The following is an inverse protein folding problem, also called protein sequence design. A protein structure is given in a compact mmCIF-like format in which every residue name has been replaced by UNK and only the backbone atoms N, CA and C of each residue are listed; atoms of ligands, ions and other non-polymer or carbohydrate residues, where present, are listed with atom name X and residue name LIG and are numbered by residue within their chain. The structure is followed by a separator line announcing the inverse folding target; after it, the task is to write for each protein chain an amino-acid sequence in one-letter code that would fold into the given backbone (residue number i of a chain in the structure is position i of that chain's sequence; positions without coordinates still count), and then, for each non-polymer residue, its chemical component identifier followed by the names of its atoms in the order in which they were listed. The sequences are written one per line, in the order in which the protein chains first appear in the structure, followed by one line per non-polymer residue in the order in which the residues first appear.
data_IF_950258667344
#
_entry.id   IF_950258667344
#
_cell.length_a   1.000
_cell.length_b   1.000
_cell.length_c   1.000
_cell.angle_alpha   90.00
_cell.angle_beta   90.00
_cell.angle_gamma   90.00
#
_symmetry.space_group_name_H-M   'P 1'
#
loop_
_entity.id
_entity.type
_entity.pdbx_description
1 polymer ?
#
# COMPACT_ATOMS: atom_id res chain seq x y z
N UNK A 1 -44.32 -49.41 3.05
CA UNK A 1 -43.28 -49.39 3.39
C UNK A 1 -42.98 -47.69 3.30
N UNK A 2 -42.56 -46.82 4.43
CA UNK A 2 -42.29 -45.50 4.73
C UNK A 2 -41.28 -45.13 3.79
N UNK A 3 -41.05 -44.62 2.37
CA UNK A 3 -40.05 -43.76 2.08
C UNK A 3 -39.64 -42.54 2.48
N UNK A 4 -39.16 -42.15 3.39
CA UNK A 4 -38.36 -41.38 4.64
C UNK A 4 -37.13 -40.45 3.08
N UNK A 5 -37.76 -39.37 2.62
CA UNK A 5 -37.01 -38.83 1.47
C UNK A 5 -36.08 -37.65 2.66
N UNK A 6 -34.73 -38.22 2.61
CA UNK A 6 -33.76 -37.07 3.53
C UNK A 6 -33.35 -35.59 2.67
N UNK A 7 -33.53 -34.75 3.06
CA UNK A 7 -33.44 -33.51 2.52
C UNK A 7 -32.11 -33.45 2.48
N UNK A 8 -31.24 -32.73 1.11
CA UNK A 8 -29.96 -31.77 1.29
C UNK A 8 -30.70 -30.93 -0.02
N UNK A 9 -31.28 -29.67 1.29
CA UNK A 9 -31.44 -28.56 0.63
C UNK A 9 -29.38 -28.11 1.21
N UNK A 10 -29.05 -27.76 -0.10
CA UNK A 10 -27.83 -27.31 -0.05
C UNK A 10 -28.08 -25.23 0.13
N UNK A 11 -28.46 -24.86 1.47
CA UNK A 11 -27.87 -23.58 2.19
C UNK A 11 -26.56 -23.54 1.62
N UNK A 12 -25.93 -23.12 0.54
CA UNK A 12 -25.08 -21.82 0.64
C UNK A 12 -25.09 -21.05 1.18
N UNK A 13 -25.09 -21.08 2.41
CA UNK A 13 -24.11 -19.84 3.26
C UNK A 13 -23.00 -19.49 3.16
N UNK A 14 -22.99 -19.15 1.85
CA UNK A 14 -21.61 -18.23 1.52
C UNK A 14 -21.52 -17.55 2.88
N UNK A 15 -20.57 -17.89 3.10
CA UNK A 15 -19.67 -16.74 4.86
C UNK A 15 -19.55 -15.96 4.05
N UNK A 16 -19.93 -14.56 3.19
CA UNK A 16 -18.99 -13.51 3.03
C UNK A 16 -18.33 -12.96 4.50
N UNK A 17 -17.74 -13.90 5.21
CA UNK A 17 -16.97 -13.32 6.24
C UNK A 17 -15.32 -12.93 5.84
N UNK A 18 -15.26 -12.14 5.25
CA UNK A 18 -13.79 -11.66 5.15
C UNK A 18 -13.55 -10.24 4.46
N UNK A 19 -14.01 -9.86 3.10
CA UNK A 19 -13.71 -8.50 2.24
C UNK A 19 -14.07 -7.27 3.09
N UNK A 20 -15.42 -7.37 3.57
CA UNK A 20 -15.41 -6.09 3.96
C UNK A 20 -15.00 -5.14 5.42
N UNK A 21 -14.62 -6.28 6.18
CA UNK A 21 -13.88 -5.57 7.64
C UNK A 21 -12.46 -5.38 6.84
N UNK A 22 -11.92 -5.96 6.03
CA UNK A 22 -10.68 -5.08 5.89
C UNK A 22 -10.44 -3.99 5.09
N UNK A 23 -11.81 -3.42 4.57
CA UNK A 23 -11.70 -2.23 3.83
C UNK A 23 -11.94 -1.20 4.99
N UNK A 24 -11.29 -0.41 6.03
CA UNK A 24 -11.08 0.52 6.39
C UNK A 24 -9.62 1.07 7.10
N UNK A 25 -9.02 1.78 6.42
CA UNK A 25 -7.96 2.05 6.91
C UNK A 25 -7.94 3.11 8.29
N UNK A 26 -7.76 2.75 9.47
CA UNK A 26 -7.57 4.09 10.35
C UNK A 26 -6.35 4.99 9.99
N UNK A 27 -5.69 4.77 8.80
CA UNK A 27 -4.80 5.69 8.54
C UNK A 27 -4.88 6.58 7.46
N UNK A 28 -6.17 7.61 7.56
CA UNK A 28 -7.01 8.49 6.68
C UNK A 28 -5.85 8.78 5.44
N UNK A 29 -4.58 9.18 6.31
CA UNK A 29 -3.42 8.98 5.18
C UNK A 29 -3.58 8.05 3.90
N UNK A 30 -3.87 6.94 4.13
CA UNK A 30 -3.96 5.68 2.93
C UNK A 30 -4.92 5.95 2.13
N UNK A 31 -5.86 6.72 2.21
CA UNK A 31 -7.41 6.75 1.26
C UNK A 31 -7.53 7.95 0.82
N UNK A 32 -6.79 9.02 1.31
CA UNK A 32 -6.75 10.54 0.38
C UNK A 32 -6.05 10.98 0.38
N UNK A 33 -5.45 12.18 -0.91
CA UNK A 33 -4.46 13.24 -0.74
C UNK A 33 -5.59 14.47 -0.74
N UNK A 34 -5.30 15.45 0.12
CA UNK A 34 -6.19 16.28 0.08
C UNK A 34 -4.82 17.83 -0.76
N UNK A 35 -5.05 18.34 -1.97
CA UNK A 35 -4.40 19.53 -2.29
C UNK A 35 -4.72 20.77 -2.34
N UNK A 36 -4.35 21.58 -1.84
CA UNK A 36 -5.14 23.07 -1.66
C UNK A 36 -4.85 23.86 -3.57
N UNK A 37 -5.81 23.77 -4.33
CA UNK A 37 -5.57 24.42 -6.13
C UNK A 37 -6.47 25.49 -5.02
N UNK A 38 -5.67 26.61 -5.36
CA UNK A 38 -6.60 28.33 -5.31
C UNK A 38 -7.27 28.22 -4.16
N UNK A 39 -6.79 28.54 -3.23
CA UNK A 39 -7.74 28.24 -2.02
C UNK A 39 -8.86 27.31 -1.46
N UNK A 40 -8.72 26.05 -2.47
CA UNK A 40 -9.84 24.99 -2.08
C UNK A 40 -9.16 23.88 -1.72
N UNK A 41 -9.66 22.62 -0.66
CA UNK A 41 -9.46 21.90 -0.77
C UNK A 41 -9.82 21.15 -2.04
N UNK A 42 -9.09 20.52 -2.75
CA UNK A 42 -9.61 19.09 -3.26
C UNK A 42 -9.07 18.05 -3.30
N UNK A 43 -9.62 16.66 -2.59
CA UNK A 43 -9.53 15.98 -1.89
C UNK A 43 -9.25 14.84 -3.61
N UNK A 44 -8.08 13.86 -4.03
CA UNK A 44 -7.94 12.74 -4.41
C UNK A 44 -7.95 11.69 -3.60
N UNK A 45 -9.18 10.51 -4.31
CA UNK A 45 -9.30 9.59 -3.59
C UNK A 45 -8.19 8.78 -3.98
N UNK A 46 -7.50 7.85 -3.13
CA UNK A 46 -6.80 6.69 -3.26
C UNK A 46 -7.04 5.22 -4.31
N UNK A 47 -7.24 5.74 -5.57
CA UNK A 47 -8.36 4.82 -6.26
C UNK A 47 -7.72 3.76 -6.40
N UNK A 48 -6.36 3.71 -6.30
CA UNK A 48 -5.27 1.95 -5.89
C UNK A 48 -5.86 1.15 -5.18
N UNK A 49 -5.95 1.96 -3.91
CA UNK A 49 -6.51 0.54 -2.79
C UNK A 49 -8.11 0.83 -2.55
N UNK A 50 -8.75 1.51 -3.45
CA UNK A 50 -10.06 1.00 -3.78
C UNK A 50 -10.25 0.08 -4.40
N UNK A 51 -9.63 0.37 -5.81
CA UNK A 51 -9.86 -0.65 -6.85
C UNK A 51 -9.80 -2.26 -6.52
N UNK A 52 -8.69 -1.98 -5.64
CA UNK A 52 -8.39 -3.86 -5.11
C UNK A 52 -9.25 -4.25 -4.04
N UNK A 53 -9.86 -3.52 -3.48
CA UNK A 53 -11.09 -3.62 -2.86
C UNK A 53 -12.09 -3.83 -3.12
N UNK A 54 -12.26 -3.48 -5.02
CA UNK A 54 -13.35 -4.05 -5.57
C UNK A 54 -14.50 -2.72 -6.00
N UNK A 55 -14.15 -1.74 -5.27
CA UNK A 55 -14.57 -0.67 -5.02
C UNK A 55 -14.34 0.37 -6.55
N UNK A 56 -15.42 0.74 -7.46
CA UNK A 56 -15.23 1.42 -8.21
C UNK A 56 -15.55 2.60 -8.15
N UNK A 57 -15.30 3.69 -8.97
CA UNK A 57 -15.47 5.31 -9.31
C UNK A 57 -17.06 4.93 -10.18
N UNK A 58 -18.09 5.87 -9.10
CA UNK A 58 -19.08 6.03 -9.63
C UNK A 58 -19.44 7.71 -9.90
N UNK A 59 -18.94 8.10 -8.99
CA UNK A 59 -18.83 9.99 -9.70
C UNK A 59 -17.42 9.99 -8.27
N UNK A 60 -16.79 11.40 -9.05
CA UNK A 60 -15.43 11.66 -8.66
C UNK A 60 -14.65 11.66 -7.47
N UNK A 61 -15.84 11.73 -6.34
CA UNK A 61 -15.61 11.08 -5.11
C UNK A 61 -16.41 10.14 -4.04
N UNK A 62 -16.94 9.30 -5.15
CA UNK A 62 -18.10 8.50 -5.01
C UNK A 62 -18.26 6.77 -5.67
N UNK A 63 -17.73 5.90 -4.61
CA UNK A 63 -16.87 4.80 -5.02
C UNK A 63 -18.06 3.57 -4.37
N UNK A 64 -18.44 2.62 -5.45
CA UNK A 64 -19.40 1.67 -4.97
C UNK A 64 -18.89 -0.22 -5.17
N UNK A 65 -18.60 -0.86 -4.06
CA UNK A 65 -18.25 -2.24 -4.24
C UNK A 65 -19.21 -2.86 -4.84
N UNK A 66 -18.89 -3.37 -6.53
CA UNK A 66 -19.83 -4.46 -7.27
C UNK A 66 -20.19 -5.61 -6.40
N UNK A 67 -20.00 -6.12 -6.17
CA UNK A 67 -20.59 -7.58 -4.92
C UNK A 67 -21.19 -7.16 -4.05
N UNK A 68 -20.60 -6.37 -3.23
CA UNK A 68 -21.71 -6.18 -1.45
C UNK A 68 -22.76 -5.11 -1.41
N UNK A 69 -22.38 -4.05 -2.58
CA UNK A 69 -23.18 -2.99 -3.12
C UNK A 69 -22.68 -1.65 -1.58
N UNK A 70 -21.48 -2.13 -0.83
CA UNK A 70 -21.13 -1.18 -0.10
C UNK A 70 -20.46 0.19 -0.95
N UNK A 71 -20.36 1.38 -0.22
CA UNK A 71 -20.09 2.42 -0.71
C UNK A 71 -19.15 3.38 0.18
N UNK A 72 -18.30 4.28 -0.34
CA UNK A 72 -17.49 4.86 -0.11
C UNK A 72 -17.66 6.09 -0.53
N UNK A 73 -17.55 7.13 0.30
CA UNK A 73 -18.03 8.75 -0.15
C UNK A 73 -16.60 9.84 0.34
N UNK A 74 -16.14 10.91 -0.26
CA UNK A 74 -15.12 11.36 0.15
C UNK A 74 -15.77 12.59 0.27
N UNK A 75 -16.02 13.82 1.04
CA UNK A 75 -16.38 15.21 0.63
C UNK A 75 -15.25 15.99 1.55
N UNK A 76 -15.54 17.26 1.04
CA UNK A 76 -14.82 18.64 1.57
C UNK A 76 -15.91 19.29 1.29
N UNK A 77 -15.70 20.59 2.75
CA UNK A 77 -16.60 21.39 2.61
C UNK A 77 -15.95 22.47 3.88
N UNK A 78 -16.01 23.96 3.17
CA UNK A 78 -15.57 24.81 3.98
C UNK A 78 -16.89 25.98 4.59
N UNK A 79 -16.60 26.27 5.57
CA UNK A 79 -18.57 26.42 6.09
C UNK A 79 -17.27 27.89 7.19
N UNK A 80 -17.35 28.90 7.02
CA UNK A 80 -16.83 30.33 7.60
C UNK A 80 -15.56 29.69 7.66
N UNK A 81 -14.54 29.81 8.95
CA UNK A 81 -13.57 29.47 9.02
C UNK A 81 -13.11 27.96 9.31
N UNK A 82 -13.97 27.36 8.78
CA UNK A 82 -13.72 25.87 9.39
C UNK A 82 -13.54 25.11 7.87
N UNK A 83 -12.89 23.99 7.84
CA UNK A 83 -12.66 23.14 7.09
C UNK A 83 -12.94 21.46 7.58
N UNK A 84 -14.08 21.24 6.90
CA UNK A 84 -14.23 19.37 7.11
C UNK A 84 -13.90 19.09 5.77
N UNK A 85 -12.56 17.88 6.45
CA UNK A 85 -12.36 16.66 5.37
C UNK A 85 -13.17 14.93 5.91
N UNK A 86 -13.74 14.55 5.22
CA UNK A 86 -14.67 13.58 5.68
C UNK A 86 -14.47 12.42 4.78
N UNK A 87 -14.52 10.88 5.14
CA UNK A 87 -14.77 9.36 4.42
C UNK A 87 -15.84 9.21 4.89
N UNK A 88 -16.95 8.92 4.46
CA UNK A 88 -17.61 7.95 4.93
C UNK A 88 -18.27 6.74 4.48
N UNK A 89 -17.91 5.57 4.96
CA UNK A 89 -18.18 4.34 4.73
C UNK A 89 -19.40 3.78 4.91
N UNK A 90 -19.89 2.84 4.06
CA UNK A 90 -21.67 2.46 3.68
C UNK A 90 -21.15 0.80 4.37
N UNK A 91 -21.51 0.72 5.35
CA UNK A 91 -20.93 -0.62 5.16
C UNK A 91 -22.45 -1.68 5.43
N UNK A 92 -22.30 -3.12 4.87
CA UNK A 92 -23.51 -3.96 5.26
C UNK A 92 -23.36 -4.77 6.45
N UNK A 93 -22.18 -4.53 7.14
CA UNK A 93 -21.22 -5.56 8.05
C UNK A 93 -22.40 -4.68 9.60
N UNK A 94 -22.59 -6.52 10.21
CA UNK A 94 -23.86 -6.24 11.20
C UNK A 94 -23.06 -5.98 12.49
N UNK A 95 -22.04 -6.65 12.49
CA UNK A 95 -20.79 -6.82 13.39
C UNK A 95 -19.54 -5.90 13.71
N UNK A 96 -20.07 -4.80 14.43
CA UNK A 96 -18.44 -3.59 14.09
C UNK A 96 -17.88 -4.04 15.01
N UNK A 97 -18.15 -4.67 16.08
CA UNK A 97 -16.81 -5.42 17.39
C UNK A 97 -15.44 -5.14 16.63
N UNK A 98 -14.83 -5.84 15.55
CA UNK A 98 -13.30 -5.18 15.08
C UNK A 98 -13.24 -4.10 14.91
N UNK A 99 -14.07 -2.92 13.94
CA UNK A 99 -14.35 -1.87 14.04
C UNK A 99 -14.01 -0.80 15.14
N UNK A 100 -14.62 -1.40 16.13
CA UNK A 100 -14.72 -0.20 17.39
C UNK A 100 -13.52 -0.72 18.09
N UNK A 101 -12.83 -1.82 18.08
CA UNK A 101 -11.88 -2.08 18.64
C UNK A 101 -10.52 -1.73 18.13
N UNK A 102 -10.56 -1.59 16.49
CA UNK A 102 -9.80 -0.65 16.26
C UNK A 102 -9.50 0.21 15.92
N UNK A 103 -10.70 1.06 16.35
CA UNK A 103 -10.83 2.65 16.81
C UNK A 103 -10.63 3.12 18.02
N UNK A 104 -10.56 2.22 18.86
CA UNK A 104 -10.10 2.51 20.19
C UNK A 104 -8.46 1.84 20.26
N UNK A 105 -7.96 1.44 19.24
CA UNK A 105 -6.19 1.60 19.21
C UNK A 105 -6.19 2.39 18.19
N UNK A 106 -6.33 3.24 17.74
CA UNK A 106 -5.96 4.90 17.14
C UNK A 106 -5.18 5.46 17.76
N UNK A 107 -5.29 5.73 18.94
CA UNK A 107 -5.13 7.06 19.93
C UNK A 107 -5.73 7.73 19.86
N UNK A 108 -7.23 7.73 19.42
CA UNK A 108 -7.94 8.76 19.51
C UNK A 108 -8.92 8.45 20.88
N UNK A 109 -8.99 9.27 21.74
CA UNK A 109 -10.18 9.15 22.92
C UNK A 109 -11.19 8.72 22.51
N UNK A 110 -11.69 7.71 23.50
CA UNK A 110 -13.56 7.35 23.06
C UNK A 110 -14.27 8.38 23.83
N UNK A 111 -15.28 9.18 23.48
CA UNK A 111 -16.28 10.14 23.95
C UNK A 111 -17.04 8.79 24.08
N UNK A 112 -17.94 8.11 23.31
CA UNK A 112 -18.78 6.92 23.73
C UNK A 112 -18.85 5.81 22.72
N UNK A 113 -19.59 5.37 22.76
CA UNK A 113 -19.79 4.06 21.91
C UNK A 113 -20.03 4.12 20.60
N UNK A 114 -20.26 5.25 20.00
CA UNK A 114 -20.17 5.65 18.54
C UNK A 114 -19.06 7.01 17.80
N UNK A 115 -18.45 7.28 18.96
CA UNK A 115 -17.68 8.25 18.62
C UNK A 115 -16.32 8.13 19.58
N UNK A 116 -15.25 7.80 18.56
CA UNK A 116 -13.72 8.17 18.73
C UNK A 116 -13.37 9.87 18.40
N UNK A 117 -12.20 10.72 19.81
CA UNK A 117 -12.26 12.25 19.30
C UNK A 117 -10.86 12.16 19.86
N UNK A 118 -10.20 13.52 18.80
CA UNK A 118 -9.09 14.20 19.54
C UNK A 118 -9.18 15.35 19.29
N UNK A 119 -8.70 16.24 20.15
CA UNK A 119 -8.94 17.86 20.04
C UNK A 119 -7.84 18.54 20.11
N UNK A 120 -6.72 19.21 19.04
CA UNK A 120 -6.12 19.79 19.21
C UNK A 120 -6.47 21.58 19.22
N UNK A 121 -5.40 22.73 18.93
CA UNK A 121 -5.82 23.89 18.90
C UNK A 121 -6.47 24.35 17.85
N UNK A 122 -6.25 23.65 16.69
CA UNK A 122 -6.66 24.10 15.60
C UNK A 122 -7.15 23.41 14.56
N UNK A 123 -7.26 21.82 15.11
CA UNK A 123 -7.43 20.39 14.29
C UNK A 123 -8.35 19.52 15.44
N UNK A 124 -9.55 18.80 14.63
CA UNK A 124 -10.03 18.08 15.06
C UNK A 124 -10.31 16.80 14.41
N UNK A 125 -9.92 15.54 15.42
CA UNK A 125 -9.97 13.89 14.43
C UNK A 125 -10.85 13.33 15.02
N UNK A 126 -11.86 13.08 14.50
CA UNK A 126 -13.14 11.99 15.00
C UNK A 126 -13.11 10.80 13.86
N UNK A 127 -13.61 9.41 14.77
CA UNK A 127 -14.67 8.66 13.99
C UNK A 127 -15.63 8.50 14.56
N UNK A 128 -16.82 8.66 13.58
CA UNK A 128 -18.61 8.48 14.09
C UNK A 128 -18.72 7.08 13.46
N UNK A 129 -19.61 6.66 14.14
CA UNK A 129 -20.40 5.39 14.32
C UNK A 129 -21.97 5.85 14.23
N UNK A 130 -23.02 5.33 12.85
CA UNK A 130 -24.03 5.66 13.00
C UNK A 130 -24.81 4.43 12.21
N UNK A 131 -25.53 3.47 12.80
CA UNK A 131 -25.83 2.15 12.83
C UNK A 131 -27.57 2.41 11.96
N UNK A 132 -27.15 1.57 11.32
CA UNK A 132 -28.79 1.26 10.66
C UNK A 132 -29.13 2.63 10.08
N UNK A 133 -28.89 3.58 8.83
CA UNK A 133 -29.30 4.33 8.40
C UNK A 133 -29.70 3.90 7.03
N UNK A 134 -30.70 4.03 6.54
CA UNK A 134 -31.40 3.67 5.58
C UNK A 134 -30.67 4.41 4.21
N UNK A 135 -30.40 4.03 3.15
CA UNK A 135 -30.01 4.80 1.83
C UNK A 135 -30.18 3.90 0.36
N UNK A 136 -31.83 4.80 -0.43
CA UNK A 136 -32.11 4.11 -1.65
C UNK A 136 -32.98 2.61 -1.19
N UNK A 137 -33.59 2.22 0.14
CA UNK A 137 -34.21 1.23 0.60
C UNK A 137 -32.93 0.00 1.10
N UNK A 138 -31.71 0.49 0.95
CA UNK A 138 -31.05 -0.61 1.73
C UNK A 138 -30.40 0.08 3.25
N UNK A 139 -30.35 -0.77 4.15
CA UNK A 139 -29.71 -0.82 5.56
C UNK A 139 -27.96 -0.60 5.33
N UNK A 140 -27.39 0.17 6.18
CA UNK A 140 -26.00 0.44 6.35
C UNK A 140 -25.80 0.49 7.87
N UNK A 141 -24.36 0.42 7.75
CA UNK A 141 -23.30 1.08 8.74
C UNK A 141 -22.81 2.20 8.48
N UNK A 142 -23.07 3.34 8.86
CA UNK A 142 -22.03 4.68 8.67
C UNK A 142 -20.72 4.57 9.16
N UNK A 143 -19.77 3.99 9.22
CA UNK A 143 -18.49 4.90 9.41
C UNK A 143 -17.84 6.01 8.79
N UNK A 144 -17.64 6.85 9.65
CA UNK A 144 -17.46 8.46 9.30
C UNK A 144 -15.80 8.56 9.78
N UNK A 145 -15.02 9.17 8.88
CA UNK A 145 -13.38 9.51 9.10
C UNK A 145 -13.74 11.34 9.14
N UNK A 146 -13.75 11.87 10.06
CA UNK A 146 -14.09 13.57 9.63
C UNK A 146 -12.47 14.41 10.87
N UNK A 147 -11.85 15.02 9.56
CA UNK A 147 -10.91 15.94 10.11
C UNK A 147 -11.75 17.41 10.03
N UNK A 148 -11.48 18.12 11.30
CA UNK A 148 -11.86 19.59 10.84
C UNK A 148 -10.66 20.65 11.24
N UNK A 149 -10.82 21.55 10.87
CA UNK A 149 -9.01 22.67 10.68
C UNK A 149 -10.19 23.59 10.76
N UNK A 150 -9.61 24.34 11.88
CA UNK A 150 -10.04 25.76 12.24
C UNK A 150 -9.03 26.84 11.42
N UNK A 151 -9.50 27.64 10.09
CA UNK A 151 -8.58 28.30 9.50
C UNK A 151 -8.69 29.57 9.81
N UNK A 152 -9.14 30.29 11.23
CA UNK A 152 -8.42 31.74 11.81
C UNK A 152 -7.63 31.83 12.40
N UNK A 153 -6.32 30.96 12.12
CA UNK A 153 -5.13 31.22 12.50
C UNK A 153 -4.12 30.91 11.12
N UNK A 154 -4.67 30.16 10.00
CA UNK A 154 -4.02 30.03 9.41
C UNK A 154 -3.44 31.05 8.45
N UNK A 155 -1.98 31.79 9.04
CA UNK A 155 -1.61 33.03 8.35
C UNK A 155 -2.01 32.70 7.25
N UNK A 156 -2.25 33.88 6.38
CA UNK A 156 -2.42 34.20 4.49
C UNK A 156 -1.00 34.47 4.06
N UNK A 157 0.48 33.74 4.30
CA UNK A 157 1.05 33.49 3.67
C UNK A 157 0.98 32.55 2.44
N UNK A 158 1.77 33.00 1.38
CA UNK A 158 1.52 32.30 0.35
C UNK A 158 2.56 31.20 0.60
N UNK A 159 2.38 30.15 1.58
CA UNK A 159 3.06 29.07 1.91
C UNK A 159 2.86 28.21 0.52
N UNK A 160 3.39 27.69 -0.22
CA UNK A 160 3.46 26.82 -1.33
C UNK A 160 2.50 25.58 -0.82
N UNK A 161 1.39 25.69 -2.02
CA UNK A 161 0.23 24.65 -2.14
C UNK A 161 0.80 23.23 -1.54
N UNK A 162 1.12 23.16 -0.19
CA UNK A 162 1.30 21.27 0.25
C UNK A 162 0.52 20.97 0.22
N UNK A 163 0.85 19.55 -0.38
CA UNK A 163 0.16 18.37 -0.15
C UNK A 163 -0.37 18.19 1.27
N UNK A 164 -1.65 18.06 1.89
CA UNK A 164 -2.33 18.22 2.88
C UNK A 164 -2.51 16.56 3.17
N UNK A 165 -1.71 15.27 3.82
CA UNK A 165 -2.45 14.39 3.58
C UNK A 165 -1.71 13.98 2.71
N UNK A 166 0.10 13.53 2.35
CA UNK A 166 0.50 12.80 1.41
C UNK A 166 0.02 11.17 0.89
N UNK A 167 -0.72 11.00 0.17
CA UNK A 167 -1.40 9.92 -0.67
C UNK A 167 0.10 8.85 -0.19
N UNK A 168 -0.36 7.80 1.20
CA UNK A 168 0.33 6.63 1.91
C UNK A 168 -0.15 5.49 0.33
N UNK A 169 0.48 5.37 -0.15
CA UNK A 169 0.76 4.43 -1.19
C UNK A 169 1.26 2.84 -0.74
N UNK A 170 1.72 2.68 0.93
CA UNK A 170 2.26 1.79 1.01
C UNK A 170 0.90 0.40 1.31
N UNK A 171 0.10 0.35 0.84
CA UNK A 171 -0.93 -0.40 0.82
C UNK A 171 -0.32 -1.10 -0.40
N UNK A 172 -0.49 -2.63 -0.79
CA UNK A 172 -0.87 -3.54 0.92
C UNK A 172 0.82 -4.31 1.06
N UNK A 173 1.85 -3.61 1.35
CA UNK A 173 2.80 -3.71 1.68
C UNK A 173 2.84 -3.93 3.23
N UNK A 174 2.47 -2.28 3.83
CA UNK A 174 2.74 -2.25 5.55
C UNK A 174 2.45 -3.60 6.05
N UNK A 175 2.86 -3.69 7.45
CA UNK A 175 3.26 -4.33 8.18
C UNK A 175 1.89 -6.15 7.63
N UNK A 176 2.82 -6.44 6.38
CA UNK A 176 2.20 -7.64 5.82
C UNK A 176 3.38 -8.35 5.30
N UNK A 177 3.38 -9.83 5.66
CA UNK A 177 4.18 -11.07 4.63
C UNK A 177 4.00 -11.42 3.83
N UNK A 178 4.82 -11.83 2.90
CA UNK A 178 4.46 -12.58 1.77
C UNK A 178 5.91 -13.20 1.16
N UNK A 179 5.44 -14.33 1.11
CA UNK A 179 5.97 -15.63 0.22
C UNK A 179 6.68 -15.15 -1.37
N UNK A 180 7.88 -15.38 -1.62
CA UNK A 180 8.59 -14.70 -2.79
C UNK A 180 9.32 -15.66 -3.25
N UNK A 181 9.25 -15.76 -4.99
CA UNK A 181 10.09 -16.56 -6.07
C UNK A 181 10.48 -14.73 -6.80
N UNK A 182 12.06 -14.87 -7.17
CA UNK A 182 12.17 -14.20 -7.88
C UNK A 182 13.18 -14.24 -9.63
N UNK A 183 12.41 -13.75 -10.19
CA UNK A 183 13.03 -14.26 -11.89
C UNK A 183 13.56 -13.05 -12.64
N UNK A 184 14.31 -13.97 -13.18
CA UNK A 184 15.39 -12.84 -14.28
C UNK A 184 15.16 -13.80 -15.94
N UNK A 185 14.55 -12.71 -16.80
CA UNK A 185 14.37 -12.86 -18.17
C UNK A 185 14.77 -11.89 -18.86
N UNK A 186 15.85 -12.69 -19.97
CA UNK A 186 16.16 -11.45 -20.76
C UNK A 186 15.33 -11.38 -21.99
N UNK A 187 15.13 -9.95 -22.17
CA UNK A 187 14.13 -8.91 -23.47
C UNK A 187 14.74 -9.53 -24.45
N UNK A 188 13.70 -10.07 -25.61
CA UNK A 188 14.15 -11.09 -26.64
C UNK A 188 13.75 -9.61 -27.78
N UNK A 189 13.80 -8.36 -27.63
CA UNK A 189 13.51 -7.20 -28.66
C UNK A 189 15.07 -6.36 -28.31
N UNK A 190 15.81 -6.25 -27.01
CA UNK A 190 17.11 -5.95 -26.93
C UNK A 190 17.65 -6.53 -26.21
N UNK A 191 19.23 -7.16 -26.69
CA UNK A 191 20.27 -7.89 -26.48
C UNK A 191 20.84 -7.14 -25.09
N UNK A 192 20.57 -6.50 -24.91
CA UNK A 192 21.22 -5.47 -23.58
C UNK A 192 20.33 -5.00 -22.31
N UNK A 193 19.02 -5.40 -22.41
CA UNK A 193 17.79 -5.64 -21.65
C UNK A 193 17.42 -6.43 -21.07
N UNK A 194 16.96 -6.74 -19.31
CA UNK A 194 16.08 -7.73 -19.19
C UNK A 194 15.11 -7.66 -17.84
N UNK A 195 14.12 -8.23 -17.72
CA UNK A 195 13.31 -8.26 -17.12
C UNK A 195 13.67 -8.89 -15.96
N UNK A 196 13.47 -8.10 -14.76
CA UNK A 196 13.36 -8.64 -13.52
C UNK A 196 11.76 -8.80 -12.83
N UNK A 197 11.95 -9.65 -12.07
CA UNK A 197 10.32 -9.54 -11.54
C UNK A 197 10.58 -10.69 -9.77
N UNK A 198 9.34 -9.92 -9.00
CA UNK A 198 9.30 -10.45 -8.03
C UNK A 198 7.48 -10.67 -7.62
N UNK A 199 7.51 -12.12 -7.63
CA UNK A 199 5.90 -12.45 -7.62
C UNK A 199 6.00 -12.88 -5.85
N UNK A 200 5.08 -12.06 -5.00
CA UNK A 200 4.65 -11.93 -4.04
C UNK A 200 3.45 -12.83 -3.68
N UNK A 201 3.13 -13.86 -2.39
CA UNK A 201 1.38 -14.90 -2.33
C UNK A 201 1.64 -14.36 -0.84
N UNK A 202 0.55 -14.26 -0.11
CA UNK A 202 0.06 -14.46 0.65
C UNK A 202 0.41 -15.67 1.46
N UNK A 203 0.33 -16.93 0.66
CA UNK A 203 0.03 -18.04 1.18
C UNK A 203 1.44 -18.70 1.24
N UNK A 204 1.69 -19.77 1.50
CA UNK A 204 3.40 -20.22 1.65
C UNK A 204 3.81 -21.22 0.73
N UNK A 205 3.73 -20.28 -0.95
CA UNK A 205 3.86 -21.27 -1.66
C UNK A 205 5.40 -21.37 -2.01
N UNK A 206 5.93 -19.93 -1.61
CA UNK A 206 7.36 -20.28 -2.14
C UNK A 206 8.37 -20.60 -0.72
N UNK A 207 9.54 -20.67 -0.65
CA UNK A 207 10.52 -20.84 0.33
C UNK A 207 10.92 -19.54 0.67
N UNK A 208 11.09 -18.27 0.38
CA UNK A 208 11.58 -17.09 0.95
C UNK A 208 10.27 -16.61 1.53
N UNK A 209 10.59 -14.99 2.30
CA UNK A 209 9.68 -14.61 2.19
C UNK A 209 10.53 -13.14 2.93
N UNK A 210 9.40 -11.89 2.65
CA UNK A 210 9.53 -10.66 3.03
C UNK A 210 8.44 -10.00 3.97
N UNK A 211 8.54 -9.56 4.60
CA UNK A 211 7.91 -8.74 5.65
C UNK A 211 8.48 -7.69 5.92
N UNK A 212 7.08 -6.74 5.29
CA UNK A 212 7.44 -5.30 5.80
C UNK A 212 6.94 -5.39 7.16
N UNK A 213 7.50 -4.51 7.90
CA UNK A 213 7.45 -4.13 9.61
C UNK A 213 6.38 -2.92 9.67
N UNK A 214 6.50 -1.74 8.62
CA UNK A 214 6.13 -0.30 9.02
C UNK A 214 6.12 -0.26 7.76
N UNK A 215 6.34 1.29 7.35
CA UNK A 215 5.61 2.04 6.38
C UNK A 215 7.43 2.53 5.68
N UNK A 216 8.24 1.76 6.29
CA UNK A 216 9.73 1.80 5.46
C UNK A 216 10.45 1.02 5.90
N UNK A 217 10.02 0.15 6.84
CA UNK A 217 10.99 -1.26 7.13
C UNK A 217 10.82 -2.62 6.72
N UNK A 218 11.38 -2.93 6.22
CA UNK A 218 11.43 -4.31 5.32
C UNK A 218 12.08 -5.74 5.89
N UNK A 219 11.92 -6.70 6.16
CA UNK A 219 13.08 -7.57 6.23
C UNK A 219 12.94 -8.90 5.44
N UNK A 220 13.96 -9.76 4.73
CA UNK A 220 14.13 -11.05 3.55
C UNK A 220 14.08 -12.08 4.99
N UNK A 221 13.97 -13.30 4.81
CA UNK A 221 14.12 -14.49 5.18
C UNK A 221 13.90 -15.23 4.29
N UNK A 222 15.26 -16.00 3.77
CA UNK A 222 15.81 -17.03 2.83
C UNK A 222 15.26 -17.81 3.26
N UNK A 223 14.89 -19.37 2.20
CA UNK A 223 14.81 -20.89 2.79
C UNK A 223 15.60 -21.25 3.50
N UNK A 224 17.30 -20.72 3.25
CA UNK A 224 18.57 -20.72 4.10
C UNK A 224 18.08 -20.21 5.26
N UNK A 225 17.23 -19.80 5.74
CA UNK A 225 16.73 -19.02 7.09
C UNK A 225 18.18 -17.38 7.04
N UNK A 226 19.36 -17.26 6.08
CA UNK A 226 19.74 -16.03 5.78
C UNK A 226 18.47 -14.90 5.92
N UNK A 227 19.19 -13.85 6.48
CA UNK A 227 18.09 -12.25 6.68
C UNK A 227 19.13 -11.48 6.52
N UNK A 228 18.46 -10.48 5.49
CA UNK A 228 18.70 -9.07 5.56
C UNK A 228 17.27 -7.95 5.94
N UNK A 229 18.05 -6.72 6.16
CA UNK A 229 16.52 -5.66 5.92
C UNK A 229 16.84 -5.00 5.20
N UNK A 230 16.48 -3.80 5.14
CA UNK A 230 16.54 -2.73 4.23
C UNK A 230 14.79 -2.02 4.43
N UNK A 231 15.17 -0.44 4.01
CA UNK A 231 14.10 0.24 3.42
C UNK A 231 13.66 0.23 2.25
N UNK A 232 12.31 0.72 2.00
CA UNK A 232 11.28 0.89 0.79
C UNK A 232 11.09 2.12 0.95
N UNK A 233 10.34 2.82 -0.26
CA UNK A 233 10.01 4.28 -0.66
C UNK A 233 9.18 3.14 -1.66
N UNK A 234 8.08 4.37 -1.70
CA UNK A 234 6.96 4.53 -3.14
C UNK A 234 7.01 5.30 -3.39
N UNK A 235 6.27 5.71 -5.02
CA UNK A 235 5.91 6.65 -5.53
C UNK A 235 4.48 6.20 -6.41
N UNK A 236 4.08 6.77 -6.58
CA UNK A 236 3.07 6.88 -8.27
C UNK A 236 3.72 7.73 -9.30
N UNK A 237 3.79 6.73 -10.13
CA UNK A 237 4.38 7.46 -11.83
C UNK A 237 2.55 7.96 -12.63
N UNK A 238 2.24 8.97 -13.37
CA UNK A 238 1.61 9.40 -13.88
C UNK A 238 1.11 8.30 -14.50
N UNK A 239 -0.70 7.89 -14.19
CA UNK A 239 -1.43 6.53 -14.09
C UNK A 239 -1.40 5.73 -13.42
N UNK A 240 -1.47 5.96 -12.27
CA UNK A 240 -1.96 4.56 -10.98
C UNK A 240 -0.74 4.14 -11.00
N UNK A 241 0.22 4.11 -11.39
CA UNK A 241 1.33 2.45 -11.16
C UNK A 241 2.20 2.94 -9.76
N UNK A 242 1.85 2.10 -9.05
CA UNK A 242 2.63 2.49 -7.91
C UNK A 242 4.06 1.79 -7.99
N UNK A 243 5.28 2.70 -8.32
CA UNK A 243 6.53 2.24 -7.97
C UNK A 243 6.95 2.06 -6.93
N UNK A 244 8.00 0.67 -6.33
CA UNK A 244 8.18 0.60 -5.66
C UNK A 244 9.76 0.36 -5.30
N UNK A 245 10.21 1.22 -4.19
CA UNK A 245 11.83 1.31 -4.50
C UNK A 245 12.65 0.38 -3.49
N UNK A 246 13.38 -0.57 -3.49
CA UNK A 246 14.02 -0.87 -2.16
C UNK A 246 15.30 -0.52 -2.00
N UNK A 247 15.68 -0.15 -0.74
CA UNK A 247 17.36 0.01 0.09
C UNK A 247 17.18 -1.01 0.46
N UNK A 248 18.76 -1.43 0.42
CA UNK A 248 19.27 -2.44 1.20
C UNK A 248 20.18 -1.56 2.75
N UNK A 249 20.11 -2.04 3.62
CA UNK A 249 21.02 -1.76 4.70
C UNK A 249 22.34 -2.35 4.69
N UNK A 250 23.33 -2.07 3.99
CA UNK A 250 24.30 -2.47 3.51
C UNK A 250 25.61 -1.56 3.66
N UNK A 251 26.95 -2.46 4.09
CA UNK A 251 27.88 -1.12 3.74
C UNK A 251 28.21 -1.85 2.11
N UNK A 252 28.56 -0.63 1.62
CA UNK A 252 29.32 -1.01 0.42
C UNK A 252 30.71 -1.97 0.45
N UNK A 253 30.41 -2.58 -0.47
CA UNK A 253 31.92 -3.51 -0.77
C UNK A 253 33.26 -2.02 -1.08
N UNK A 254 33.98 -2.66 -0.16
CA UNK A 254 35.87 -2.15 -0.97
C UNK A 254 35.79 -2.76 -2.20
N UNK A 255 36.01 -1.97 -3.22
CA UNK A 255 36.24 -2.29 -4.41
C UNK A 255 37.30 -2.08 -4.68
N UNK A 256 38.71 -3.07 -4.73
CA UNK A 256 39.82 -2.30 -5.40
C UNK A 256 39.59 -1.38 -6.29
N UNK A 257 40.84 -0.69 -6.80
CA UNK A 257 41.42 0.46 -7.96
C UNK A 257 41.51 -0.41 -9.19
N UNK A 258 40.73 -0.03 -10.19
CA UNK A 258 40.70 -0.56 -11.71
C UNK A 258 39.82 -1.96 -11.57
N UNK A 259 38.84 -2.31 -10.70
CA UNK A 259 38.13 -3.65 -10.67
C UNK A 259 36.73 -2.82 -11.25
N UNK A 260 36.41 -4.00 -11.77
CA UNK A 260 34.70 -4.04 -11.95
C UNK A 260 33.36 -3.42 -10.74
N UNK A 261 32.91 -2.37 -10.78
CA UNK A 261 32.15 -2.28 -9.88
C UNK A 261 31.16 -3.25 -9.74
N UNK A 262 30.39 -3.83 -8.76
CA UNK A 262 29.62 -4.81 -8.52
C UNK A 262 28.11 -4.34 -9.22
N UNK A 263 27.49 -4.64 -9.95
CA UNK A 263 25.78 -4.38 -10.33
C UNK A 263 24.90 -4.60 -9.02
N UNK A 264 24.69 -5.38 -7.93
CA UNK A 264 24.44 -5.65 -6.69
C UNK A 264 25.24 -4.47 -6.01
N UNK A 265 24.92 -4.13 -4.92
CA UNK A 265 25.33 -3.15 -3.57
C UNK A 265 25.93 -3.82 -2.60
N UNK A 266 25.70 -5.76 -2.76
CA UNK A 266 26.31 -6.58 -1.99
C UNK A 266 27.65 -7.12 -2.26
N UNK A 267 28.10 -6.68 -3.46
CA UNK A 267 29.60 -7.47 -3.95
C UNK A 267 29.24 -8.49 -5.14
N UNK A 268 30.41 -8.94 -5.65
CA UNK A 268 30.73 -9.93 -6.64
C UNK A 268 29.54 -10.63 -7.80
N UNK A 269 28.92 -9.27 -7.84
CA UNK A 269 28.50 -10.08 -9.19
C UNK A 269 27.92 -8.43 -10.17
N UNK A 270 28.76 -8.69 -11.45
CA UNK A 270 28.99 -7.49 -12.23
C UNK A 270 28.37 -7.92 -13.09
N UNK A 271 27.73 -8.91 -14.20
CA UNK A 271 26.69 -8.58 -15.18
C UNK A 271 25.88 -9.73 -14.93
N UNK A 272 24.73 -9.97 -15.90
CA UNK A 272 23.35 -10.65 -16.02
C UNK A 272 24.12 -12.04 -15.73
N UNK A 273 24.99 -12.43 -16.29
CA UNK A 273 25.05 -13.87 -16.56
C UNK A 273 25.89 -14.62 -15.22
N UNK A 274 26.76 -13.43 -14.60
CA UNK A 274 26.98 -14.06 -12.94
C UNK A 274 25.58 -13.85 -12.34
N UNK A 275 25.01 -13.31 -12.23
CA UNK A 275 23.91 -13.05 -11.90
C UNK A 275 22.63 -14.42 -11.86
N UNK A 276 22.28 -14.80 -13.11
CA UNK A 276 22.06 -16.14 -13.22
C UNK A 276 22.21 -17.15 -13.06
N UNK A 277 24.06 -16.95 -12.33
CA UNK A 277 24.61 -18.34 -11.77
C UNK A 277 24.41 -17.99 -10.24
N UNK A 278 24.18 -17.09 -9.97
CA UNK A 278 24.11 -17.13 -8.21
C UNK A 278 22.56 -17.05 -7.99
N UNK A 279 21.89 -17.81 -8.66
CA UNK A 279 20.41 -18.52 -8.27
C UNK A 279 20.39 -19.19 -7.04
N UNK A 280 19.65 -18.70 -6.35
CA UNK A 280 20.10 -19.56 -4.87
C UNK A 280 20.59 -18.78 -3.41
N UNK A 281 21.69 -17.90 -4.29
CA UNK A 281 22.46 -17.40 -3.14
C UNK A 281 21.98 -16.02 -2.85
N UNK A 282 22.33 -15.84 -1.56
CA UNK A 282 21.72 -13.93 -1.10
C UNK A 282 22.27 -13.16 -1.79
N UNK A 283 23.32 -13.30 -2.65
CA UNK A 283 24.07 -12.06 -3.61
C UNK A 283 22.63 -11.89 -4.64
N UNK A 284 22.25 -12.99 -5.35
CA UNK A 284 21.03 -12.85 -6.02
C UNK A 284 19.85 -12.24 -5.38
N UNK A 285 19.41 -12.34 -4.48
CA UNK A 285 18.17 -12.18 -3.71
C UNK A 285 18.30 -10.14 -3.32
N UNK A 286 19.70 -10.07 -2.90
CA UNK A 286 20.11 -8.60 -2.76
C UNK A 286 19.98 -7.74 -3.67
N UNK A 287 20.38 -8.22 -5.17
CA UNK A 287 20.39 -7.67 -6.16
C UNK A 287 19.16 -7.25 -6.79
N UNK A 288 18.03 -7.87 -6.35
CA UNK A 288 16.76 -8.11 -6.43
C UNK A 288 16.01 -6.66 -5.60
N UNK A 289 16.42 -6.86 -3.90
CA UNK A 289 15.90 -5.87 -2.93
C UNK A 289 17.13 -4.87 -3.12
N UNK A 290 17.57 -4.32 -4.37
CA UNK A 290 18.44 -2.94 -4.24
C UNK A 290 17.96 -2.27 -5.70
N UNK A 291 16.64 -2.22 -6.00
CA UNK A 291 15.89 -2.17 -7.21
C UNK A 291 14.58 -1.19 -7.24
N UNK A 292 13.65 -0.55 -8.18
CA UNK A 292 12.67 -0.09 -8.12
C UNK A 292 11.57 -1.06 -8.93
N UNK A 293 11.10 -1.53 -8.63
CA UNK A 293 9.41 -2.16 -9.06
C UNK A 293 8.21 -1.12 -9.70
N UNK A 294 7.63 -1.36 -10.63
CA UNK A 294 6.09 -1.17 -10.91
C UNK A 294 5.46 -2.62 -9.91
N UNK A 295 4.76 -2.13 -9.39
CA UNK A 295 3.92 -3.15 -8.29
C UNK A 295 2.52 -3.33 -8.91
N UNK A 296 1.80 -4.70 -9.31
CA UNK A 296 1.00 -4.93 -9.79
C UNK A 296 0.25 -6.19 -8.95
N UNK A 297 -1.02 -5.95 -9.11
CA UNK A 297 -1.78 -7.29 -8.64
C UNK A 297 -2.05 -8.48 -9.63
N UNK A 298 -1.95 -9.61 -9.05
CA UNK A 298 -2.38 -10.77 -10.18
C UNK A 298 -3.48 -11.56 -9.03
N UNK A 299 -4.37 -10.87 -8.79
CA UNK A 299 -5.51 -11.27 -7.87
C UNK A 299 -5.24 -11.34 -6.25
N UNK A 300 -5.01 -12.18 -5.39
CA UNK A 300 -4.56 -12.28 -4.42
C UNK A 300 -2.97 -12.31 -4.24
N UNK A 301 -2.42 -12.41 -5.37
CA UNK A 301 -0.99 -12.16 -5.02
C UNK A 301 -0.13 -10.91 -5.59
N UNK A 302 0.73 -10.38 -5.36
CA UNK A 302 0.99 -9.61 -6.05
C UNK A 302 2.70 -9.26 -7.55
N UNK A 303 2.98 -9.04 -7.93
CA UNK A 303 3.77 -8.73 -8.89
C UNK A 303 4.83 -7.35 -9.02
N UNK A 304 5.94 -7.47 -8.39
CA UNK A 304 6.85 -6.46 -8.48
C UNK A 304 7.72 -6.78 -9.95
N UNK A 305 7.48 -5.69 -11.26
CA UNK A 305 8.32 -5.93 -12.15
C UNK A 305 8.73 -4.69 -12.63
N UNK A 306 10.21 -5.00 -13.30
CA UNK A 306 10.90 -3.64 -14.03
C UNK A 306 12.04 -4.00 -15.20
N UNK A 307 12.02 -3.22 -16.06
CA UNK A 307 13.00 -3.50 -17.17
C UNK A 307 14.33 -3.06 -16.32
N UNK A 308 15.71 -3.60 -16.60
CA UNK A 308 16.97 -3.10 -16.25
C UNK A 308 17.46 -3.34 -17.19
N UNK A 309 18.79 -2.28 -17.58
CA UNK A 309 19.78 -2.23 -18.93
C UNK A 309 20.61 -2.58 -18.11
N UNK A 310 21.78 -3.76 -18.80
CA UNK A 310 23.11 -4.06 -18.46
C UNK A 310 23.84 -2.79 -18.88
N UNK A 311 23.62 -1.62 -17.86
CA UNK A 311 24.82 -1.03 -17.62
C UNK A 311 26.28 -1.08 -17.54
N UNK A 312 26.86 -1.40 -18.56
CA UNK A 312 28.56 -1.66 -18.77
C UNK A 312 29.07 -1.64 -17.34
N UNK A 313 29.78 -1.96 -16.85
CA UNK A 313 30.30 -1.88 -15.47
C UNK A 313 31.15 -1.08 -15.12
N UNK A 314 30.87 -0.11 -14.41
CA UNK A 314 31.78 1.07 -14.20
C UNK A 314 32.99 0.91 -13.75
N UNK A 315 34.04 0.97 -14.48
CA UNK A 315 35.29 1.05 -13.51
C UNK A 315 35.49 2.11 -12.59
N UNK A 316 35.63 1.52 -11.00
CA UNK A 316 35.96 2.70 -10.24
C UNK A 316 36.82 3.88 -10.90
N UNK A 317 36.43 5.41 -10.43
CA UNK A 317 37.20 6.56 -11.09
C UNK A 317 38.81 6.39 -10.36
N UNK A 318 39.29 6.96 -11.67
CA UNK A 318 40.50 7.65 -11.35
C UNK A 318 40.83 8.63 -10.45
N UNK A 319 41.78 8.86 -8.97
CA UNK A 319 41.91 10.07 -8.61
C UNK A 319 42.90 10.46 -9.44
N UNK A 320 42.24 11.98 -9.56
CA UNK A 320 43.42 13.07 -10.68
C UNK A 320 44.42 12.97 -9.50
N UNK A 321 45.61 13.21 -10.33
CA UNK A 321 46.56 12.95 -9.07
C UNK A 321 46.75 14.66 -8.52
N UNK A 322 47.27 14.81 -7.18
CA UNK A 322 48.04 16.00 -6.79
C UNK A 322 49.07 16.05 -7.56
#
# INVERSE_FOLDING_TARGET
MKNLTCTIVLLTLTVCSGFSQDFFPMNLKSLIEVQKVEGKSKIIPNSYYLNEKEFLMVDDLFYVNKKTTERVKFSSNIMGDKEEIRVDYYSIVKDLSRFIKRAGESGLKKVNENRFEHKDKNTTIRIDIKRNIQVEGKNYNLLSLVVIEDLTNMKTGVENGGIKFPADYSYPLQNATYFFDANLKDDKSYSDEYFISIKLAKTPKYGHKITFLDDLNWKITLANKQTFIGTYNQSVESRNMVNVGFNLTIAEPKVPKGYKQPIAESGAIYDASELKKAKHNSAYYKFFFSKSYYLRFEGNDLMLSGKHYENNPTVAPAVKGN
#
